data_IF_423049143500
#
_entry.id   IF_423049143500
#
_cell.length_a   1.000
_cell.length_b   1.000
_cell.length_c   1.000
_cell.angle_alpha   90.00
_cell.angle_beta   90.00
_cell.angle_gamma   90.00
#
_symmetry.space_group_name_H-M   'P 1'
#
loop_
_entity.id
_entity.type
_entity.pdbx_description
1 polymer ?
#
# COMPACT_ATOMS: atom_id res chain seq x y z
N UNK A 1 -13.28 -8.63 26.05
CA UNK A 1 -13.16 -8.24 25.10
C UNK A 1 -11.97 -8.87 24.70
N UNK A 2 -12.12 -9.62 23.44
CA UNK A 2 -11.74 -10.87 22.78
C UNK A 2 -10.45 -9.81 21.89
N UNK A 3 -9.13 -10.43 22.50
CA UNK A 3 -7.97 -9.82 22.22
C UNK A 3 -7.83 -10.08 20.69
N UNK A 4 -7.66 -8.87 19.68
CA UNK A 4 -6.95 -9.01 18.18
C UNK A 4 -6.05 -10.58 18.42
N UNK A 5 -6.09 -10.91 17.13
CA UNK A 5 -5.37 -12.00 16.65
C UNK A 5 -3.75 -10.91 15.71
N UNK A 6 -4.03 -9.74 15.46
CA UNK A 6 -3.00 -8.69 14.93
C UNK A 6 -1.86 -9.55 13.70
N UNK A 7 -2.46 -10.79 12.95
CA UNK A 7 -2.51 -11.18 12.14
C UNK A 7 -1.87 -10.26 10.83
N UNK A 8 -0.98 -10.10 9.61
CA UNK A 8 -1.07 -9.60 8.93
C UNK A 8 -0.98 -10.18 7.73
N UNK A 9 -1.32 -9.26 6.58
CA UNK A 9 -1.66 -10.05 5.38
C UNK A 9 -0.64 -8.79 4.37
N UNK A 10 -0.61 -9.24 3.34
CA UNK A 10 0.45 -7.78 2.43
C UNK A 10 -0.43 -8.42 1.18
N UNK A 11 -0.51 -7.19 0.14
CA UNK A 11 -0.99 -7.34 -1.30
C UNK A 11 -0.19 -6.17 -1.74
N UNK A 12 0.82 -6.73 -2.50
CA UNK A 12 1.52 -6.06 -3.76
C UNK A 12 1.28 -6.02 -5.17
N UNK A 13 1.07 -4.57 -5.80
CA UNK A 13 1.02 -4.49 -6.85
C UNK A 13 2.09 -4.27 -8.07
N UNK A 14 2.61 -4.63 -8.88
CA UNK A 14 4.09 -4.69 -9.83
C UNK A 14 3.59 -4.48 -11.59
N UNK A 15 5.00 -4.02 -11.54
CA UNK A 15 4.70 -3.56 -13.04
C UNK A 15 5.97 -3.88 -13.82
N UNK A 16 5.07 -4.86 -15.15
CA UNK A 16 5.85 -5.75 -15.53
C UNK A 16 6.74 -4.31 -17.17
N UNK A 17 8.00 -4.70 -17.09
CA UNK A 17 8.65 -3.60 -18.14
C UNK A 17 9.55 -4.60 -19.02
N UNK A 18 9.23 -3.81 -20.28
CA UNK A 18 10.25 -4.19 -21.22
C UNK A 18 11.40 -3.52 -20.90
N UNK A 19 12.71 -4.56 -20.97
CA UNK A 19 14.39 -4.01 -20.23
C UNK A 19 14.71 -3.38 -21.44
N UNK A 20 14.39 -3.49 -22.80
CA UNK A 20 14.83 -2.37 -23.75
C UNK A 20 14.50 -0.91 -24.06
N UNK A 21 12.84 -1.40 -23.75
CA UNK A 21 12.03 0.23 -24.32
C UNK A 21 11.81 1.36 -22.53
N UNK A 22 11.81 0.27 -21.39
CA UNK A 22 11.60 0.49 -20.04
C UNK A 22 10.39 1.25 -20.24
N UNK A 23 9.49 0.43 -20.78
CA UNK A 23 7.97 1.05 -20.77
C UNK A 23 7.30 0.02 -19.98
N UNK A 24 6.24 -0.07 -19.55
CA UNK A 24 4.93 -1.17 -19.35
C UNK A 24 4.53 -1.66 -20.03
N UNK A 25 4.26 -3.00 -20.11
CA UNK A 25 4.24 -4.31 -21.18
C UNK A 25 2.90 -5.06 -20.87
N UNK A 26 1.84 -5.01 -21.20
CA UNK A 26 0.55 -5.82 -21.38
C UNK A 26 1.04 -7.05 -21.56
N UNK A 27 1.02 -7.95 -20.51
CA UNK A 27 1.54 -9.25 -20.44
C UNK A 27 0.51 -10.43 -19.26
N UNK A 28 -0.20 -9.86 -18.58
CA UNK A 28 -0.81 -10.69 -17.36
C UNK A 28 -1.38 -12.17 -17.72
N UNK A 29 -2.13 -11.52 -19.02
CA UNK A 29 -3.05 -12.61 -19.57
C UNK A 29 -2.28 -14.14 -20.18
N UNK A 30 -1.00 -13.76 -20.74
CA UNK A 30 -0.50 -14.88 -20.89
C UNK A 30 0.63 -15.25 -20.03
N UNK A 31 0.63 -14.78 -19.14
CA UNK A 31 1.32 -15.47 -17.66
C UNK A 31 0.27 -16.27 -16.90
N UNK A 32 -1.13 -16.04 -16.74
CA UNK A 32 -1.85 -16.87 -16.71
C UNK A 32 -2.70 -18.10 -17.17
N UNK A 33 -2.41 -18.19 -18.72
CA UNK A 33 -2.60 -18.66 -19.62
C UNK A 33 -1.47 -20.09 -19.15
N UNK A 34 -0.52 -19.53 -19.40
CA UNK A 34 0.48 -20.52 -18.97
C UNK A 34 1.32 -21.42 -17.92
N UNK A 35 0.41 -21.40 -16.91
CA UNK A 35 0.35 -21.96 -15.23
C UNK A 35 -0.94 -21.71 -14.41
N UNK A 36 -1.69 -22.48 -15.07
CA UNK A 36 -3.21 -22.65 -14.45
C UNK A 36 -2.85 -22.90 -12.70
N UNK A 37 -1.84 -23.52 -12.52
CA UNK A 37 -1.61 -23.95 -10.63
C UNK A 37 -1.39 -22.38 -9.92
N UNK A 38 -0.80 -21.21 -10.43
CA UNK A 38 -0.35 -20.39 -9.56
C UNK A 38 -1.07 -19.22 -9.34
N UNK A 39 -2.58 -19.59 -9.82
CA UNK A 39 -3.74 -18.38 -9.75
C UNK A 39 -4.70 -18.41 -8.19
N UNK A 40 -3.77 -19.09 -7.41
CA UNK A 40 -3.77 -18.58 -6.10
C UNK A 40 -3.46 -17.98 -5.65
N UNK A 41 -2.22 -17.43 -5.65
CA UNK A 41 -1.16 -16.31 -5.54
C UNK A 41 -1.19 -15.10 -5.97
N UNK A 42 -1.44 -15.26 -7.13
CA UNK A 42 -1.35 -14.05 -8.18
C UNK A 42 -2.49 -13.79 -9.13
N UNK A 43 -3.40 -12.29 -8.76
CA UNK A 43 -4.45 -12.15 -9.65
C UNK A 43 -4.38 -11.05 -10.10
N UNK A 44 -4.94 -11.29 -11.55
CA UNK A 44 -5.15 -10.14 -12.49
C UNK A 44 -5.42 -9.18 -11.87
N UNK A 45 -5.13 -8.08 -12.44
CA UNK A 45 -5.86 -6.45 -11.74
C UNK A 45 -6.29 -5.62 -13.52
N UNK A 46 -7.04 -4.54 -13.15
CA UNK A 46 -8.02 -3.50 -14.10
C UNK A 46 -7.02 -3.90 -15.37
N UNK A 47 -5.75 -3.20 -14.91
CA UNK A 47 -4.83 -3.31 -16.23
C UNK A 47 -3.63 -4.85 -16.06
N UNK A 48 -3.58 -4.72 -18.16
CA UNK A 48 -2.82 -6.20 -18.01
C UNK A 48 -1.01 -5.50 -17.84
N UNK A 49 -0.73 -4.75 -17.54
CA UNK A 49 0.48 -4.71 -16.64
C UNK A 49 0.59 -4.67 -15.10
N UNK A 50 -0.22 -4.91 -14.66
CA UNK A 50 -0.48 -5.09 -13.17
C UNK A 50 -0.54 -6.53 -12.78
N UNK A 51 0.55 -6.78 -12.12
CA UNK A 51 0.59 -8.38 -10.96
C UNK A 51 0.21 -8.23 -9.80
N UNK A 52 -1.00 -8.32 -9.39
CA UNK A 52 -1.17 -7.83 -7.67
C UNK A 52 -0.81 -9.67 -7.17
N UNK A 53 -0.04 -9.32 -6.12
CA UNK A 53 0.39 -10.72 -5.28
C UNK A 53 -0.50 -10.35 -3.68
N UNK A 54 -0.50 -11.63 -3.13
CA UNK A 54 -0.80 -11.67 -1.78
C UNK A 54 -0.14 -12.57 -0.98
N UNK A 55 0.09 -11.93 0.95
CA UNK A 55 1.06 -13.10 1.05
C UNK A 55 -0.07 -13.97 1.94
N UNK A 56 0.06 -15.07 2.30
CA UNK A 56 -0.29 -15.59 3.49
C UNK A 56 -1.13 -14.92 4.54
N UNK A 57 -1.76 -15.50 5.48
CA UNK A 57 -2.12 -14.69 6.54
C UNK A 57 -0.72 -15.00 7.64
N UNK A 58 0.36 -14.44 7.96
CA UNK A 58 1.05 -14.46 8.69
C UNK A 58 0.90 -14.00 10.07
N UNK A 59 1.47 -14.04 11.32
CA UNK A 59 1.72 -14.01 12.67
C UNK A 59 2.90 -12.64 13.04
N UNK A 60 3.72 -12.51 12.33
CA UNK A 60 4.68 -11.83 12.18
C UNK A 60 5.45 -10.88 11.12
N UNK A 61 6.17 -9.88 11.16
CA UNK A 61 6.80 -8.99 10.35
C UNK A 61 7.83 -10.05 9.79
N UNK A 62 8.71 -11.41 10.16
CA UNK A 62 9.53 -12.12 9.39
C UNK A 62 8.86 -13.11 8.96
N UNK A 63 7.90 -13.48 8.90
CA UNK A 63 6.75 -14.46 7.86
C UNK A 63 6.43 -13.41 6.83
N UNK A 64 5.87 -12.75 7.16
CA UNK A 64 5.95 -11.59 6.16
C UNK A 64 7.11 -11.02 5.01
N UNK A 65 8.02 -10.79 5.56
CA UNK A 65 9.57 -11.08 4.74
C UNK A 65 9.70 -11.89 4.05
N UNK A 66 9.51 -13.23 4.38
CA UNK A 66 9.69 -14.28 3.76
C UNK A 66 8.71 -15.00 2.59
N UNK A 67 7.31 -14.24 3.22
CA UNK A 67 6.66 -14.49 2.01
C UNK A 67 6.57 -13.62 0.80
N UNK A 68 6.86 -12.25 0.86
CA UNK A 68 6.86 -10.89 0.26
C UNK A 68 8.35 -11.27 -0.86
N UNK A 69 9.45 -12.15 -0.04
CA UNK A 69 10.69 -12.30 -0.90
C UNK A 69 9.99 -13.67 -1.87
N UNK A 70 9.54 -14.70 -0.87
CA UNK A 70 9.07 -15.70 -1.97
C UNK A 70 8.00 -15.13 -3.39
N UNK A 71 7.01 -14.61 -3.08
CA UNK A 71 6.29 -13.74 -4.26
C UNK A 71 7.14 -13.13 -4.82
N UNK A 72 7.61 -11.87 -4.91
CA UNK A 72 8.51 -11.74 -5.66
C UNK A 72 9.26 -12.16 -6.60
N UNK A 73 10.07 -13.38 -5.76
CA UNK A 73 10.81 -13.80 -6.91
C UNK A 73 10.12 -15.02 -7.68
N UNK A 74 9.01 -15.22 -7.41
CA UNK A 74 8.19 -16.02 -8.24
C UNK A 74 7.56 -15.17 -9.33
N UNK A 75 6.87 -13.75 -8.99
CA UNK A 75 6.71 -12.94 -10.57
C UNK A 75 7.64 -12.50 -11.36
N UNK A 76 9.05 -12.46 -10.61
CA UNK A 76 10.07 -11.91 -11.47
C UNK A 76 10.63 -13.44 -12.45
N UNK A 77 10.61 -14.81 -11.36
CA UNK A 77 10.82 -15.64 -12.50
C UNK A 77 10.18 -15.98 -14.02
N UNK A 78 8.53 -15.92 -13.55
CA UNK A 78 7.79 -15.85 -14.45
C UNK A 78 8.10 -14.81 -15.41
N UNK A 79 8.30 -13.41 -15.17
CA UNK A 79 8.76 -12.29 -16.37
C UNK A 79 9.76 -12.39 -16.90
N UNK A 80 10.77 -13.00 -16.32
CA UNK A 80 12.24 -13.33 -16.67
C UNK A 80 12.12 -14.50 -17.82
N UNK A 81 11.06 -15.26 -18.11
CA UNK A 81 10.79 -16.28 -19.25
C UNK A 81 10.72 -15.64 -20.72
N UNK A 82 10.12 -14.34 -20.02
CA UNK A 82 9.84 -13.85 -21.40
C UNK A 82 10.78 -12.44 -21.99
N UNK A 83 12.10 -12.65 -21.12
CA UNK A 83 13.11 -11.52 -21.13
C UNK A 83 12.08 -10.51 -20.55
N UNK A 84 11.78 -10.19 -19.82
CA UNK A 84 10.88 -9.24 -18.61
C UNK A 84 11.49 -8.92 -17.27
N UNK A 85 11.31 -7.59 -17.02
CA UNK A 85 11.31 -6.79 -15.78
C UNK A 85 10.30 -6.64 -14.60
N UNK A 86 10.43 -6.93 -13.39
CA UNK A 86 9.25 -6.30 -12.50
C UNK A 86 10.02 -5.52 -11.95
N UNK A 87 8.66 -4.18 -11.67
CA UNK A 87 9.17 -2.67 -10.77
C UNK A 87 8.18 -2.69 -9.90
N UNK A 88 8.37 -2.35 -8.47
CA UNK A 88 7.38 -1.93 -7.27
C UNK A 88 7.83 -0.79 -7.11
N UNK A 89 6.67 0.62 -7.89
CA UNK A 89 6.88 1.65 -7.47
C UNK A 89 5.10 2.19 -7.52
N UNK A 90 4.98 3.16 -6.78
CA UNK A 90 3.47 3.58 -6.79
C UNK A 90 2.88 4.69 -8.32
N UNK A 91 3.93 4.33 -9.12
CA UNK A 91 3.69 5.11 -10.56
C UNK A 91 4.83 4.31 -11.16
N UNK A 92 4.73 4.44 -12.88
CA UNK A 92 5.59 4.50 -13.85
C UNK A 92 5.91 5.53 -14.17
N UNK A 93 7.56 5.74 -14.32
CA UNK A 93 8.13 7.02 -14.45
C UNK A 93 7.56 7.86 -15.67
N UNK A 94 7.35 7.01 -16.63
CA UNK A 94 6.86 7.50 -18.40
C UNK A 94 5.95 7.11 -19.17
N UNK A 95 5.52 5.82 -18.41
CA UNK A 95 4.49 5.02 -19.50
C UNK A 95 3.43 5.81 -19.54
N UNK A 96 2.63 5.72 -21.02
CA UNK A 96 1.21 6.61 -21.39
C UNK A 96 0.10 5.44 -20.38
N UNK A 97 -0.70 5.91 -19.61
CA UNK A 97 -1.82 5.08 -19.22
C UNK A 97 -2.86 4.90 -20.38
N UNK A 98 -2.78 6.47 -21.41
CA UNK A 98 -3.74 6.17 -22.04
C UNK A 98 -3.94 5.51 -23.35
N UNK A 99 -2.50 4.55 -23.33
CA UNK A 99 -2.35 3.57 -24.13
C UNK A 99 -2.18 1.84 -23.19
N UNK A 100 -2.90 1.58 -22.33
CA UNK A 100 -2.33 0.69 -21.59
C UNK A 100 -3.96 -0.33 -22.25
N UNK A 101 -3.70 -1.37 -22.15
CA UNK A 101 -4.77 -2.06 -22.14
C UNK A 101 -5.37 -2.48 -20.48
N UNK A 102 -6.69 -2.53 -20.59
CA UNK A 102 -7.49 -2.97 -20.09
C UNK A 102 -7.69 -4.88 -20.02
N UNK A 103 -7.48 -5.41 -18.54
CA UNK A 103 -7.49 -7.04 -18.30
C UNK A 103 -9.11 -7.03 -19.23
N UNK A 104 -9.35 -8.26 -19.93
CA UNK A 104 -10.59 -8.53 -20.62
C UNK A 104 -11.40 -9.43 -19.70
N UNK A 105 -11.33 -9.32 -18.16
CA UNK A 105 -12.31 -9.84 -17.33
C UNK A 105 -13.64 -9.30 -16.90
N UNK A 106 -14.90 -9.47 -16.84
CA UNK A 106 -16.25 -9.03 -16.50
C UNK A 106 -16.56 -7.99 -15.65
N UNK A 107 -15.50 -8.15 -14.54
CA UNK A 107 -15.44 -7.06 -13.40
C UNK A 107 -15.05 -6.28 -13.72
N UNK A 108 -14.11 -5.78 -14.83
CA UNK A 108 -13.33 -4.58 -14.83
C UNK A 108 -13.65 -4.26 -15.92
N UNK A 109 -14.69 -4.96 -17.25
CA UNK A 109 -15.25 -4.17 -18.44
C UNK A 109 -16.04 -2.87 -17.31
N UNK A 110 -17.21 -3.24 -16.39
CA UNK A 110 -18.40 -3.29 -15.69
C UNK A 110 -17.28 -1.58 -15.04
N UNK A 111 -16.66 -2.06 -14.52
CA UNK A 111 -15.27 -0.53 -13.81
C UNK A 111 -15.12 0.14 -14.76
N UNK A 112 -14.66 -0.19 -16.32
CA UNK A 112 -14.47 0.74 -17.28
C UNK A 112 -15.72 1.59 -17.73
N UNK A 113 -17.11 0.57 -17.82
CA UNK A 113 -18.39 1.25 -18.20
C UNK A 113 -18.60 2.36 -17.77
N UNK A 114 -18.49 1.93 -16.41
CA UNK A 114 -19.10 2.98 -14.57
C UNK A 114 -18.34 4.05 -14.81
N UNK A 115 -16.75 4.04 -14.69
CA UNK A 115 -15.91 4.80 -14.49
C UNK A 115 -14.90 5.51 -15.75
N UNK A 116 -14.95 5.22 -16.44
CA UNK A 116 -14.86 5.77 -17.71
C UNK A 116 -13.06 6.10 -17.72
N UNK A 117 -12.90 7.32 -18.18
CA UNK A 117 -11.26 7.68 -18.12
C UNK A 117 -10.84 7.66 -16.70
N UNK A 118 -11.60 7.47 -15.70
CA UNK A 118 -10.84 7.46 -14.41
C UNK A 118 -10.46 6.04 -14.16
N UNK A 119 -11.17 5.07 -14.55
CA UNK A 119 -10.78 3.38 -14.75
C UNK A 119 -9.51 3.45 -15.66
N UNK A 120 -9.01 4.02 -16.58
CA UNK A 120 -8.06 4.44 -17.37
C UNK A 120 -7.06 4.87 -16.70
N UNK A 121 -7.13 5.91 -15.87
CA UNK A 121 -6.30 6.66 -14.78
C UNK A 121 -5.09 5.52 -13.54
N UNK A 122 -6.21 4.54 -13.67
CA UNK A 122 -5.75 3.90 -12.42
C UNK A 122 -4.46 2.65 -12.82
N UNK A 123 -3.34 3.42 -13.78
CA UNK A 123 -2.26 2.90 -13.99
C UNK A 123 -1.24 3.01 -12.96
N UNK A 124 -1.77 2.58 -11.42
CA UNK A 124 -0.73 2.93 -10.30
C UNK A 124 -1.36 1.71 -9.36
N UNK A 125 -0.24 1.71 -7.98
CA UNK A 125 0.73 0.40 -7.54
C UNK A 125 0.45 0.90 -6.59
N UNK A 126 0.03 -0.27 -5.31
CA UNK A 126 -0.43 -0.32 -4.20
C UNK A 126 0.46 -1.20 -3.63
N UNK A 127 0.54 -0.79 -1.93
CA UNK A 127 1.13 -1.82 -1.00
C UNK A 127 -0.30 -2.08 -0.20
N UNK A 128 -1.02 -2.71 0.21
CA UNK A 128 -1.95 -3.35 1.01
C UNK A 128 -1.93 -3.58 2.13
N UNK A 129 -2.34 -3.34 3.45
CA UNK A 129 -2.28 -4.04 4.61
C UNK A 129 -2.91 -4.36 5.30
N UNK A 130 -3.31 -5.53 5.79
CA UNK A 130 -4.53 -5.96 6.66
C UNK A 130 -3.94 -6.25 8.17
N UNK A 131 -4.29 -5.76 9.08
CA UNK A 131 -4.34 -6.64 10.62
C UNK A 131 -5.00 -6.56 11.17
N UNK A 132 -5.16 -8.25 11.55
CA UNK A 132 -6.71 -9.16 12.00
C UNK A 132 -7.13 -8.43 13.44
N UNK A 133 -8.04 -8.02 13.29
CA UNK A 133 -9.17 -7.90 14.29
C UNK A 133 -10.37 -8.16 14.02
N UNK A 134 -10.60 -9.51 15.29
CA UNK A 134 -12.21 -9.80 15.15
C UNK A 134 -13.37 -9.49 15.86
N UNK A 135 -12.93 -8.23 16.47
CA UNK A 135 -14.20 -7.44 18.00
C UNK A 135 -14.24 -6.44 16.43
N UNK A 136 -15.37 -6.58 16.02
CA UNK A 136 -16.18 -5.45 15.49
C UNK A 136 -16.09 -3.78 15.52
N UNK A 137 -16.36 -4.11 17.10
CA UNK A 137 -16.74 -2.79 17.83
C UNK A 137 -14.71 -2.19 18.35
N UNK A 138 -14.25 -3.19 18.10
CA UNK A 138 -12.73 -2.39 18.22
C UNK A 138 -12.38 -2.16 16.94
N UNK A 139 -12.55 -2.91 15.67
CA UNK A 139 -12.39 -2.62 14.43
C UNK A 139 -12.74 -1.94 13.89
N UNK A 140 -13.71 -1.14 14.23
CA UNK A 140 -14.34 1.11 14.01
C UNK A 140 -13.30 1.90 15.10
N UNK A 141 -13.26 1.55 16.35
CA UNK A 141 -12.56 1.77 17.33
C UNK A 141 -11.12 2.18 17.05
N UNK A 142 -10.39 1.27 16.07
CA UNK A 142 -8.80 1.46 15.64
C UNK A 142 -8.82 1.86 14.51
N UNK A 143 -9.91 1.83 13.81
CA UNK A 143 -9.75 2.34 12.39
C UNK A 143 -10.14 4.30 12.38
N UNK A 144 -11.01 4.53 13.35
CA UNK A 144 -11.38 6.04 13.80
C UNK A 144 -9.94 6.44 14.17
N UNK A 145 -9.25 5.99 15.39
CA UNK A 145 -7.95 6.18 15.47
C UNK A 145 -6.62 6.32 14.56
N UNK A 146 -6.42 4.97 13.71
CA UNK A 146 -5.45 4.77 12.28
C UNK A 146 -5.26 5.94 11.56
N UNK A 147 -6.57 6.71 11.33
CA UNK A 147 -6.75 7.76 10.48
C UNK A 147 -5.24 8.40 10.54
N UNK A 148 -5.61 9.25 12.05
CA UNK A 148 -4.36 9.66 12.61
C UNK A 148 -2.56 9.64 12.39
N UNK A 149 -2.24 8.77 11.76
CA UNK A 149 -1.05 7.95 11.36
C UNK A 149 -0.81 7.61 9.90
N UNK A 150 -1.51 7.67 9.27
CA UNK A 150 -1.48 7.62 8.09
C UNK A 150 -0.56 8.30 6.95
N UNK A 151 -0.61 10.15 7.35
CA UNK A 151 0.40 11.02 6.53
C UNK A 151 1.44 10.64 7.43
N UNK A 152 1.58 10.12 8.70
CA UNK A 152 2.90 9.69 8.88
C UNK A 152 3.67 8.55 8.34
N UNK A 153 3.30 7.56 7.53
CA UNK A 153 3.47 6.04 6.88
C UNK A 153 3.26 6.35 5.90
N UNK A 154 2.36 7.20 5.18
CA UNK A 154 2.48 7.38 4.10
C UNK A 154 4.09 8.09 3.14
N UNK A 155 4.67 9.25 4.19
CA UNK A 155 5.84 9.69 4.06
C UNK A 155 7.17 8.32 3.42
N UNK A 156 6.71 7.54 4.75
CA UNK A 156 8.11 6.55 4.80
C UNK A 156 7.68 5.83 3.13
N UNK A 157 6.64 5.25 2.54
CA UNK A 157 5.82 4.68 1.73
C UNK A 157 6.14 4.95 0.39
N UNK A 158 6.39 6.95 0.16
CA UNK A 158 6.09 7.41 -0.93
C UNK A 158 7.49 6.76 -2.23
N UNK A 159 6.51 6.72 -3.38
CA UNK A 159 7.56 5.62 -4.34
C UNK A 159 6.70 6.06 -5.89
N UNK A 160 6.10 7.33 -5.93
CA UNK A 160 5.89 7.93 -7.20
C UNK A 160 5.67 9.32 -7.60
N UNK A 161 7.13 9.90 -7.53
CA UNK A 161 7.50 11.38 -7.71
C UNK A 161 7.16 11.76 -9.22
N UNK A 162 7.24 10.59 -10.28
CA UNK A 162 6.95 10.94 -11.68
C UNK A 162 5.31 10.70 -12.17
N UNK A 163 5.15 11.30 -13.10
CA UNK A 163 3.98 10.56 -14.17
C UNK A 163 4.07 11.53 -15.39
N UNK A 164 3.84 10.24 -16.64
CA UNK A 164 3.72 10.63 -17.97
C UNK A 164 4.97 11.33 -18.45
N UNK A 165 6.22 10.75 -18.34
CA UNK A 165 7.68 11.66 -18.12
C UNK A 165 7.64 12.88 -17.52
N UNK A 166 7.28 13.26 -16.44
CA UNK A 166 7.41 14.38 -15.95
C UNK A 166 7.67 14.40 -14.07
N UNK A 167 8.79 14.65 -13.99
CA UNK A 167 8.64 15.45 -12.75
C UNK A 167 7.13 15.96 -11.80
N UNK A 168 6.59 15.59 -11.02
CA UNK A 168 5.14 16.04 -10.88
C UNK A 168 5.06 17.07 -9.46
N UNK A 169 6.35 17.08 -9.06
CA UNK A 169 6.61 17.86 -7.66
C UNK A 169 5.74 17.18 -6.72
N UNK A 170 5.51 16.25 -6.31
CA UNK A 170 4.77 15.51 -5.57
C UNK A 170 5.61 13.88 -5.04
N UNK A 171 6.24 13.43 -3.92
CA UNK A 171 6.34 11.87 -3.33
C UNK A 171 5.21 11.44 -3.68
N UNK A 172 4.25 11.06 -3.52
CA UNK A 172 2.89 10.07 -3.75
C UNK A 172 1.74 10.22 -4.46
N UNK A 173 2.56 10.85 -6.54
CA UNK A 173 1.49 11.17 -7.33
C UNK A 173 0.20 9.89 -7.27
N UNK A 174 0.79 8.63 -6.99
CA UNK A 174 -0.64 7.52 -6.80
C UNK A 174 -2.17 8.08 -5.59
N UNK A 175 -1.51 8.59 -4.68
CA UNK A 175 -2.76 9.25 -3.92
C UNK A 175 -3.26 10.09 -4.78
N UNK A 176 -2.91 10.74 -5.65
CA UNK A 176 -3.43 11.97 -6.24
C UNK A 176 -4.74 11.36 -7.31
N UNK A 177 -4.06 10.40 -7.80
CA UNK A 177 -5.26 9.92 -9.29
C UNK A 177 -5.86 8.58 -8.68
N UNK A 178 -5.52 8.44 -7.58
CA UNK A 178 -6.46 7.11 -6.56
C UNK A 178 -8.02 8.43 -5.92
N UNK A 179 -7.52 9.59 -5.64
CA UNK A 179 -8.46 10.62 -4.88
C UNK A 179 -9.56 10.85 -5.58
N UNK A 180 -9.15 10.76 -7.21
CA UNK A 180 -10.15 11.15 -8.40
C UNK A 180 -11.31 10.25 -8.13
N UNK A 181 -11.51 8.92 -7.63
CA UNK A 181 -12.31 7.96 -7.92
C UNK A 181 -13.64 8.47 -6.71
N UNK A 182 -14.97 7.81 -6.95
CA UNK A 182 -15.71 8.09 -5.65
C UNK A 182 -15.69 7.39 -4.56
N UNK A 183 -16.07 7.54 -3.33
CA UNK A 183 -15.52 6.71 -2.01
C UNK A 183 -14.24 6.73 -1.61
N UNK A 184 -13.51 7.79 -2.24
CA UNK A 184 -12.30 7.75 -1.93
C UNK A 184 -11.24 8.13 -0.72
N UNK A 185 -10.43 8.41 0.34
CA UNK A 185 -9.86 9.64 1.08
C UNK A 185 -9.95 9.00 2.31
N UNK A 186 -10.02 9.98 3.12
CA UNK A 186 -9.45 9.57 5.06
C UNK A 186 -11.19 9.48 5.28
N UNK A 187 -11.38 8.10 5.83
CA UNK A 187 -12.77 7.77 6.30
C UNK A 187 -13.75 8.90 7.49
N UNK A 188 -14.58 8.93 7.51
CA UNK A 188 -15.00 9.83 8.22
C UNK A 188 -15.37 8.71 9.61
N UNK A 189 -15.08 9.50 10.64
CA UNK A 189 -15.43 9.39 12.00
C UNK A 189 -16.75 8.07 12.15
N UNK A 190 -16.66 6.91 12.80
CA UNK A 190 -18.08 5.94 12.56
C UNK A 190 -18.05 5.97 14.11
N UNK A 191 -19.63 5.74 14.31
CA UNK A 191 -20.28 5.70 15.54
C UNK A 191 -19.84 4.45 16.42
N UNK A 192 -19.76 3.02 15.38
CA UNK A 192 -19.63 1.86 16.07
C UNK A 192 -20.05 0.81 14.96
N UNK A 193 -19.52 -0.13 14.85
CA UNK A 193 -19.82 -1.18 13.89
C UNK A 193 -21.45 -1.09 13.26
N UNK A 194 -22.24 -0.54 14.01
CA UNK A 194 -23.92 -0.67 13.38
C UNK A 194 -23.50 0.54 12.49
N UNK A 195 -22.69 1.60 12.18
CA UNK A 195 -23.00 2.94 11.37
C UNK A 195 -21.87 2.43 10.11
N UNK A 196 -21.47 2.02 10.29
CA UNK A 196 -20.05 1.23 8.96
C UNK A 196 -21.26 0.02 8.23
N UNK A 197 -22.47 -0.41 9.26
CA UNK A 197 -23.11 -1.62 8.51
C UNK A 197 -24.47 -0.84 7.64
N UNK A 198 -24.61 -0.06 8.31
CA UNK A 198 -25.58 1.14 7.74
C UNK A 198 -25.59 1.52 6.44
N UNK A 199 -24.19 1.91 6.83
CA UNK A 199 -23.83 2.55 4.93
C UNK A 199 -23.50 1.60 4.02
N UNK A 200 -22.92 0.51 4.31
CA UNK A 200 -22.61 -0.73 3.28
C UNK A 200 -23.93 -0.77 2.80
N UNK A 201 -24.96 -1.32 3.73
CA UNK A 201 -26.48 -2.13 3.26
C UNK A 201 -27.45 -0.96 2.04
N UNK A 202 -27.10 0.38 2.97
CA UNK A 202 -27.77 1.50 1.85
C UNK A 202 -27.29 1.91 0.77
N UNK A 203 -26.00 2.01 0.34
CA UNK A 203 -24.78 1.56 -1.26
C UNK A 203 -25.27 0.20 -1.61
N UNK A 204 -25.33 -0.94 -0.91
CA UNK A 204 -25.64 -1.97 -2.18
C UNK A 204 -27.52 -1.97 -2.09
N UNK A 205 -28.32 -1.49 -0.96
CA UNK A 205 -30.01 -1.55 -1.86
C UNK A 205 -29.76 -0.45 -2.46
N UNK A 206 -29.56 0.90 -2.60
CA UNK A 206 -29.66 1.65 -3.59
C UNK A 206 -28.82 1.15 -5.01
N UNK A 207 -28.34 -0.06 -5.17
CA UNK A 207 -27.53 -0.07 -6.33
C UNK A 207 -26.23 0.70 -6.39
N UNK A 208 -25.84 1.39 -5.53
CA UNK A 208 -24.44 2.46 -6.19
C UNK A 208 -23.20 1.49 -5.97
N UNK A 209 -23.08 0.28 -5.13
CA UNK A 209 -22.54 -0.49 -5.47
C UNK A 209 -22.81 -2.02 -5.51
N UNK A 210 -22.17 -2.71 -5.93
CA UNK A 210 -22.60 -4.39 -5.25
C UNK A 210 -22.31 -5.00 -4.46
N UNK A 211 -20.86 -4.71 -3.34
CA UNK A 211 -20.82 -5.06 -1.86
C UNK A 211 -19.79 -4.00 -1.19
N UNK A 212 -19.21 -4.10 -0.60
CA UNK A 212 -18.29 -3.59 0.46
C UNK A 212 -16.97 -3.25 -0.26
N UNK A 213 -16.63 -4.13 -1.42
CA UNK A 213 -15.09 -4.21 -2.18
C UNK A 213 -15.21 -2.43 -2.97
N UNK A 214 -16.38 -2.19 -2.97
CA UNK A 214 -16.06 -0.57 -3.80
C UNK A 214 -16.06 0.70 -3.08
N UNK A 215 -16.18 0.27 -1.86
CA UNK A 215 -15.60 1.67 -0.73
C UNK A 215 -13.99 1.70 -0.40
N UNK A 216 -13.52 2.67 -1.57
CA UNK A 216 -12.17 2.97 -1.44
C UNK A 216 -11.29 3.76 -0.69
N UNK A 217 -11.63 3.88 0.83
CA UNK A 217 -10.70 4.59 1.49
C UNK A 217 -9.84 3.91 2.01
N UNK A 218 -8.93 5.05 2.58
CA UNK A 218 -7.03 5.04 2.51
C UNK A 218 -7.26 3.75 3.61
N UNK A 219 -8.02 4.19 4.61
CA UNK A 219 -8.35 2.33 5.49
C UNK A 219 -9.83 2.27 5.63
N UNK A 220 -10.00 0.88 6.01
CA UNK A 220 -11.26 0.57 6.08
C UNK A 220 -11.71 -1.01 6.73
N UNK A 221 -12.54 -1.33 7.44
CA UNK A 221 -12.98 -2.93 7.46
C UNK A 221 -12.85 -3.56 6.43
N UNK A 222 -12.05 -4.47 6.64
CA UNK A 222 -12.67 -5.23 5.02
C UNK A 222 -13.71 -5.95 5.15
N UNK A 223 -14.59 -5.90 3.58
CA UNK A 223 -16.02 -6.74 3.84
C UNK A 223 -16.32 -8.02 3.95
N UNK A 224 -14.91 -8.66 3.94
CA UNK A 224 -15.12 -10.01 3.96
C UNK A 224 -14.35 -10.89 4.72
N UNK A 225 -13.51 -10.03 5.23
CA UNK A 225 -12.15 -10.80 6.44
C UNK A 225 -12.37 -9.68 7.65
N UNK A 226 -12.43 -10.14 8.96
CA UNK A 226 -12.13 -9.74 10.36
C UNK A 226 -10.43 -8.61 10.21
N UNK A 227 -10.59 -7.87 9.17
CA UNK A 227 -8.82 -7.12 8.92
C UNK A 227 -9.45 -5.58 8.97
N UNK A 228 -8.46 -4.82 9.88
CA UNK A 228 -8.35 -3.16 9.37
C UNK A 228 -7.80 -3.44 8.15
N UNK A 229 -7.50 -2.81 6.81
CA UNK A 229 -7.37 -3.29 5.62
C UNK A 229 -6.54 -1.76 5.56
N UNK A 230 -5.00 -1.03 5.26
CA UNK A 230 -4.72 0.11 5.16
C UNK A 230 -4.59 0.11 3.18
N UNK A 231 -4.76 0.54 2.51
CA UNK A 231 -4.66 1.21 1.23
C UNK A 231 -4.12 2.13 0.74
N UNK A 232 -3.72 3.09 1.66
CA UNK A 232 -2.80 4.31 1.36
C UNK A 232 -1.64 4.48 0.38
N UNK A 233 -0.93 3.59 0.92
CA UNK A 233 0.74 3.72 0.96
C UNK A 233 0.76 3.20 -0.83
N UNK A 234 1.63 3.93 -1.23
CA UNK A 234 2.33 3.47 -2.47
C UNK A 234 3.05 1.85 -2.44
N UNK A 235 2.99 1.67 -3.78
CA UNK A 235 4.31 0.00 -3.28
C UNK A 235 5.42 0.64 -2.91
N UNK A 236 6.36 -0.24 -1.92
CA UNK A 236 7.22 -0.47 -1.35
C UNK A 236 8.07 -0.88 -2.23
N UNK A 237 8.90 0.00 -2.59
CA UNK A 237 10.37 -0.53 -3.51
C UNK A 237 10.77 -1.79 -2.92
N UNK A 238 11.59 -1.38 -1.93
CA UNK A 238 12.53 -2.82 -1.39
C UNK A 238 11.34 -3.55 -0.24
N UNK A 239 11.90 -4.95 -0.14
CA UNK A 239 10.89 -6.03 0.88
C UNK A 239 10.93 -5.46 2.00
N UNK A 240 12.38 -4.87 2.48
CA UNK A 240 12.64 -4.53 4.20
C UNK A 240 11.17 -3.04 4.45
N UNK A 241 11.38 -2.23 3.38
CA UNK A 241 10.11 -0.90 3.16
C UNK A 241 9.06 -1.67 3.79
N UNK A 242 8.36 -2.47 2.65
CA UNK A 242 7.14 -3.26 2.79
C UNK A 242 6.77 -3.88 4.17
N UNK A 243 7.73 -4.31 4.90
CA UNK A 243 8.13 -5.18 5.98
C UNK A 243 7.88 -4.15 7.28
N UNK A 244 8.41 -3.16 7.31
CA UNK A 244 8.94 -2.08 8.10
C UNK A 244 7.43 -1.46 7.85
N UNK A 245 6.61 -0.90 6.95
CA UNK A 245 5.16 -0.29 7.42
C UNK A 245 4.14 -1.12 7.51
N UNK A 246 4.52 -2.61 7.29
CA UNK A 246 4.05 -3.23 7.75
C UNK A 246 3.30 -3.77 9.53
N UNK A 247 4.93 -4.14 9.94
CA UNK A 247 5.57 -4.27 11.25
C UNK A 247 4.69 -2.41 12.28
N UNK A 248 5.11 -1.47 11.20
CA UNK A 248 4.64 -0.39 12.07
C UNK A 248 3.23 -0.70 12.20
N UNK A 249 2.13 -0.77 11.04
CA UNK A 249 0.77 -0.88 11.06
C UNK A 249 0.30 -1.53 12.18
N UNK A 250 1.33 -3.17 12.08
CA UNK A 250 0.96 -4.21 13.68
C UNK A 250 1.26 -3.47 14.84
N UNK A 251 1.91 -2.59 15.13
CA UNK A 251 2.19 -1.89 16.42
C UNK A 251 1.01 -0.74 16.98
N UNK A 252 0.94 0.06 15.76
CA UNK A 252 0.05 0.74 16.20
C UNK A 252 -1.59 -0.01 16.50
N UNK A 253 -1.81 -1.23 15.91
CA UNK A 253 -3.14 -1.77 16.42
C UNK A 253 -3.35 -2.19 17.28
N UNK A 254 -1.62 -3.30 18.27
CA UNK A 254 -1.61 -3.42 19.39
C UNK A 254 -1.55 -2.93 20.63
N UNK A 255 -1.05 -1.38 20.22
CA UNK A 255 -1.29 -0.32 20.89
C UNK A 255 -2.81 0.21 21.13
N UNK A 256 -3.27 0.61 20.64
CA UNK A 256 -4.80 1.06 20.32
C UNK A 256 -5.47 -0.29 20.98
N UNK A 257 -5.25 -1.58 21.00
CA UNK A 257 -5.44 -2.54 21.78
C UNK A 257 -5.27 -2.53 23.25
N UNK A 258 -4.00 -2.36 23.67
CA UNK A 258 -3.67 -1.89 24.73
C UNK A 258 -4.66 -1.07 25.85
N UNK A 259 -4.29 0.28 24.66
CA UNK A 259 -4.87 1.53 25.41
C UNK A 259 -6.22 0.86 25.54
N UNK A 260 -7.77 0.55 24.92
CA UNK A 260 -8.72 -0.47 25.07
C UNK A 260 -8.81 -0.98 26.37
N UNK A 261 -7.94 -1.81 26.14
CA UNK A 261 -7.74 -3.01 27.31
C UNK A 261 -7.73 -1.92 28.38
N UNK A 262 -6.77 -1.17 28.69
CA UNK A 262 -6.58 -0.24 30.09
C UNK A 262 -7.49 0.76 30.16
N UNK A 263 -8.75 0.94 29.19
CA UNK A 263 -10.01 1.99 29.42
C UNK A 263 -9.27 3.61 28.82
N UNK A 264 -8.38 3.33 28.00
CA UNK A 264 -7.90 4.66 27.73
C UNK A 264 -7.97 4.97 25.95
N UNK A 265 -7.86 5.79 25.61
CA UNK A 265 -7.98 6.27 23.69
C UNK A 265 -6.85 7.31 23.35
N UNK A 266 -6.84 7.19 22.58
CA UNK A 266 -6.02 8.24 21.83
C UNK A 266 -6.80 9.47 21.27
N UNK A 267 -6.57 10.56 21.12
CA UNK A 267 -7.53 11.71 20.70
C UNK A 267 -8.30 11.03 19.57
N UNK A 268 -9.28 11.67 19.11
CA UNK A 268 -9.84 11.31 17.45
C UNK A 268 -9.40 13.03 16.99
N UNK A 269 -9.27 13.05 15.89
CA UNK A 269 -9.17 14.25 14.86
C UNK A 269 -10.19 14.23 13.73
N UNK A 270 -11.19 15.40 13.06
CA UNK A 270 -12.05 15.18 12.08
C UNK A 270 -10.61 15.00 10.96
N UNK A 271 -11.54 14.49 9.89
CA UNK A 271 -11.18 13.99 8.78
C UNK A 271 -10.24 15.60 8.01
N UNK A 272 -10.78 16.71 7.48
CA UNK A 272 -10.51 17.94 7.18
C UNK A 272 -8.93 17.96 7.57
N UNK A 273 -8.51 17.75 9.05
CA UNK A 273 -7.32 18.30 9.38
C UNK A 273 -6.22 17.12 9.09
N UNK A 274 -6.36 15.76 8.64
CA UNK A 274 -6.08 14.37 8.52
C UNK A 274 -5.44 14.55 7.28
N UNK A 275 -6.49 15.18 6.53
CA UNK A 275 -6.32 15.59 4.82
C UNK A 275 -5.41 16.61 4.35
N UNK A 276 -5.37 17.15 5.70
CA UNK A 276 -4.27 18.26 5.10
C UNK A 276 -2.86 17.81 5.61
N UNK A 277 -2.82 17.02 6.80
CA UNK A 277 -1.16 16.64 6.44
C UNK A 277 -1.13 15.70 5.72
N UNK A 278 -2.29 14.52 5.12
CA UNK A 278 -2.16 13.67 3.99
C UNK A 278 -1.74 14.34 2.58
N UNK A 279 -2.34 15.48 2.46
CA UNK A 279 -1.86 16.37 1.49
C UNK A 279 0.33 17.23 1.42
N UNK A 280 0.75 17.36 2.72
CA UNK A 280 1.64 17.78 3.45
C UNK A 280 2.82 16.65 3.03
N UNK A 281 2.01 14.98 3.43
CA UNK A 281 2.71 13.95 2.84
C UNK A 281 2.80 13.74 1.52
N UNK A 282 1.66 13.55 0.69
CA UNK A 282 1.79 13.66 -0.45
C UNK A 282 2.95 14.84 -1.49
N UNK A 283 3.04 15.48 -0.91
CA UNK A 283 3.61 17.13 -1.74
C UNK A 283 4.85 17.01 -1.30
N UNK A 284 5.26 16.94 -0.08
CA UNK A 284 6.77 16.59 0.43
C UNK A 284 7.39 15.94 1.50
N UNK A 285 6.33 14.45 1.40
CA UNK A 285 7.31 13.36 1.70
C UNK A 285 7.90 13.58 3.24
N UNK A 286 9.22 12.97 3.62
CA UNK A 286 9.80 12.90 4.87
C UNK A 286 10.76 14.23 5.02
N UNK A 287 10.72 15.12 3.76
CA UNK A 287 11.71 16.30 3.83
C UNK A 287 10.68 17.26 3.52
N UNK A 288 9.57 17.40 3.88
CA UNK A 288 8.15 18.42 4.65
C UNK A 288 8.36 18.21 5.92
N UNK A 289 7.19 19.26 6.61
CA UNK A 289 6.15 19.23 7.80
C UNK A 289 5.21 18.91 7.56
N UNK A 290 4.49 17.80 9.12
CA UNK A 290 3.52 17.93 9.30
C UNK A 290 2.75 18.71 10.54
N UNK A 291 1.72 18.69 10.35
CA UNK A 291 0.48 19.70 11.86
C UNK A 291 0.74 18.13 12.90
N UNK A 292 1.50 19.08 13.86
CA UNK A 292 1.36 18.45 15.34
C UNK A 292 0.00 18.72 15.93
N UNK A 293 -0.58 18.14 15.84
CA UNK A 293 -2.56 18.33 16.00
C UNK A 293 -2.47 19.04 17.78
N UNK A 294 -1.43 18.12 18.43
CA UNK A 294 -1.45 18.37 20.11
C UNK A 294 -1.02 19.72 20.31
N UNK A 295 -0.10 19.93 19.72
CA UNK A 295 0.95 21.27 20.14
C UNK A 295 0.24 22.57 19.26
N UNK A 296 -0.58 22.09 18.25
CA UNK A 296 -1.47 23.05 17.13
C UNK A 296 -0.12 23.85 16.56
N UNK A 297 1.05 22.99 15.50
CA UNK A 297 2.17 23.99 15.33
C UNK A 297 2.62 22.47 14.51
N UNK A 298 3.49 23.34 13.22
CA UNK A 298 4.52 23.10 12.20
C UNK A 298 5.69 22.11 13.11
N UNK A 299 6.04 20.69 12.62
CA UNK A 299 6.81 19.98 12.99
C UNK A 299 7.33 19.36 12.13
N UNK A 300 8.21 18.79 11.82
CA UNK A 300 9.55 17.96 10.84
C UNK A 300 8.58 16.47 11.24
N UNK A 301 7.91 15.94 9.71
CA UNK A 301 7.74 15.26 9.35
C UNK A 301 8.80 13.67 10.01
N UNK A 302 9.91 13.71 9.86
CA UNK A 302 10.85 12.37 10.22
C UNK A 302 10.68 13.15 12.29
N UNK A 303 10.33 14.14 12.40
CA UNK A 303 10.63 14.03 13.59
C UNK A 303 9.35 13.33 14.68
N UNK A 304 8.12 13.44 13.81
CA UNK A 304 6.02 12.98 14.21
C UNK A 304 6.55 11.61 13.69
N UNK A 305 7.30 11.31 13.28
CA UNK A 305 7.63 9.77 12.77
C UNK A 305 8.55 9.23 13.91
N UNK A 306 9.77 9.69 14.33
CA UNK A 306 10.76 8.97 15.47
C UNK A 306 10.12 9.20 16.50
N UNK A 307 9.16 10.21 16.79
CA UNK A 307 8.08 10.14 18.41
C UNK A 307 6.98 8.54 18.12
N UNK A 308 6.19 8.60 17.06
CA UNK A 308 5.40 8.06 16.91
C UNK A 308 6.48 6.19 17.02
N UNK A 309 7.36 6.29 16.15
CA UNK A 309 7.91 4.95 17.05
C UNK A 309 8.43 4.86 18.03
N UNK A 310 9.26 5.65 18.67
CA UNK A 310 10.02 5.53 19.91
C UNK A 310 9.39 5.87 21.16
N UNK A 311 8.19 6.35 21.02
CA UNK A 311 7.26 6.93 22.03
C UNK A 311 5.81 5.89 22.53
N UNK A 312 5.37 6.08 21.05
CA UNK A 312 4.00 5.53 20.67
C UNK A 312 4.10 4.22 21.09
N UNK A 313 4.83 3.53 20.01
CA UNK A 313 4.75 2.16 19.57
C UNK A 313 5.69 1.16 20.69
N UNK A 314 6.69 1.83 21.30
CA UNK A 314 7.68 1.16 22.17
C UNK A 314 7.59 0.39 22.95
N UNK A 315 6.40 0.56 23.74
CA UNK A 315 5.79 -0.30 24.94
C UNK A 315 5.26 -1.44 23.84
N UNK A 316 4.90 -1.85 22.99
CA UNK A 316 4.62 -3.24 22.29
C UNK A 316 5.22 -4.08 21.51
N UNK A 317 6.11 -2.67 20.69
CA UNK A 317 7.14 -3.79 19.49
C UNK A 317 8.10 -4.62 19.97
N UNK A 318 8.12 -5.05 21.72
CA UNK A 318 8.97 -5.99 21.44
C UNK A 318 8.26 -7.51 22.19
N UNK A 319 6.85 -7.44 22.57
CA UNK A 319 5.72 -8.10 22.62
C UNK A 319 5.48 -8.44 21.14
N UNK A 320 5.72 -8.60 20.12
CA UNK A 320 5.46 -8.59 19.27
C UNK A 320 6.88 -9.21 18.22
N UNK A 321 7.65 -9.34 18.88
CA UNK A 321 9.00 -9.30 18.44
C UNK A 321 9.34 -8.58 16.90
N UNK A 322 8.77 -7.42 16.89
CA UNK A 322 8.68 -6.53 15.51
C UNK A 322 10.03 -5.38 15.62
N UNK A 323 10.96 -5.12 16.96
CA UNK A 323 11.28 -4.39 16.96
C UNK A 323 12.45 -3.86 15.67
N UNK A 324 13.13 -5.11 15.39
CA UNK A 324 13.75 -4.69 14.25
C UNK A 324 12.93 -4.10 12.74
N UNK A 325 12.28 -4.83 12.48
CA UNK A 325 11.45 -4.22 11.27
C UNK A 325 10.57 -2.86 11.33
N UNK A 326 10.06 -2.51 12.84
CA UNK A 326 9.68 -1.27 13.02
C UNK A 326 10.58 -0.41 12.91
N UNK A 327 11.94 -0.47 13.41
CA UNK A 327 13.12 0.70 13.37
C UNK A 327 13.72 0.48 11.94
N UNK A 328 13.30 -0.21 11.58
CA UNK A 328 14.34 0.05 9.99
C UNK A 328 13.42 1.41 9.00
N UNK A 329 12.36 1.91 9.57
CA UNK A 329 11.90 3.34 9.54
C UNK A 329 12.90 3.98 9.95
N UNK A 330 13.77 3.89 11.00
CA UNK A 330 14.92 5.03 10.87
C UNK A 330 15.82 5.06 9.62
N UNK A 331 16.34 4.05 9.06
CA UNK A 331 17.01 3.85 7.76
C UNK A 331 16.07 4.57 6.59
N UNK A 332 15.15 4.32 6.28
CA UNK A 332 13.80 4.27 5.40
C UNK A 332 14.46 6.25 5.70
N UNK A 333 14.12 6.82 6.94
CA UNK A 333 14.26 8.46 7.22
C UNK A 333 16.03 8.96 6.74
N UNK A 334 17.37 7.84 7.10
CA UNK A 334 18.17 8.33 7.13
C UNK A 334 18.70 8.18 5.24
N UNK A 335 18.27 7.38 4.46
CA UNK A 335 18.65 7.28 2.90
C UNK A 335 17.15 8.09 1.97
N UNK A 336 16.51 8.50 2.97
CA UNK A 336 15.46 9.04 2.14
C UNK A 336 14.41 8.02 1.56
N UNK A 337 13.37 7.80 1.07
CA UNK A 337 12.39 7.40 1.02
C UNK A 337 12.12 6.97 -0.82
N UNK A 338 11.58 6.01 -1.23
CA UNK A 338 11.98 5.24 -2.65
C UNK A 338 11.71 7.03 -3.99
N UNK A 339 10.94 7.95 -3.47
CA UNK A 339 10.43 9.07 -4.31
C UNK A 339 11.86 9.74 -4.32
N UNK A 340 12.33 9.90 -2.82
CA UNK A 340 13.76 10.51 -2.61
C UNK A 340 14.77 10.02 -3.84
N UNK A 341 14.93 8.94 -3.92
CA UNK A 341 15.80 8.03 -4.05
C UNK A 341 16.13 8.11 -6.06
N UNK A 342 14.50 8.16 -6.26
CA UNK A 342 14.14 8.29 -7.48
C UNK A 342 14.52 9.44 -8.38
N UNK A 343 14.05 10.71 -7.31
CA UNK A 343 15.09 11.79 -8.01
C UNK A 343 16.12 12.07 -8.19
N UNK A 344 16.67 11.79 -7.01
CA UNK A 344 18.15 11.77 -6.77
C UNK A 344 18.91 11.16 -7.88
N UNK A 345 18.36 10.24 -8.60
CA UNK A 345 18.85 9.44 -9.92
C UNK A 345 18.23 10.29 -11.42
N UNK A 346 17.05 10.46 -11.15
CA UNK A 346 16.85 11.91 -12.65
C UNK A 346 17.56 12.86 -12.51
N UNK A 347 17.98 13.69 -11.16
CA UNK A 347 19.07 14.82 -11.31
C UNK A 347 20.05 14.64 -11.45
N UNK A 348 20.41 13.56 -11.24
CA UNK A 348 21.73 13.15 -11.50
C UNK A 348 22.25 13.14 -12.66
N UNK A 349 20.96 11.81 -13.42
CA UNK A 349 21.45 11.31 -15.21
C UNK A 349 20.63 12.43 -16.07
N UNK A 350 19.43 12.88 -15.72
CA UNK A 350 18.65 13.25 -16.38
C UNK A 350 17.60 12.52 -18.24
N UNK A 351 17.88 11.46 -17.09
CA UNK A 351 16.99 10.26 -18.01
C UNK A 351 16.15 9.16 -16.85
N UNK A 352 14.68 9.55 -17.21
CA UNK A 352 13.88 8.70 -16.90
C UNK A 352 13.84 6.94 -16.91
N UNK A 353 15.00 6.28 -17.98
CA UNK A 353 15.13 5.23 -18.18
C UNK A 353 16.06 4.55 -16.85
N UNK A 354 17.18 5.74 -16.75
CA UNK A 354 17.93 5.12 -15.73
C UNK A 354 16.90 5.09 -14.16
N UNK A 355 16.24 5.81 -13.94
CA UNK A 355 15.33 5.77 -12.85
C UNK A 355 14.53 4.84 -12.66
N UNK A 356 14.12 3.96 -14.18
CA UNK A 356 13.54 2.62 -14.23
C UNK A 356 14.26 1.46 -13.82
N UNK A 357 15.47 1.50 -14.50
CA UNK A 357 16.81 1.02 -14.07
C UNK A 357 17.08 0.68 -12.61
N UNK A 358 17.25 1.64 -12.18
CA UNK A 358 17.37 1.68 -10.47
C UNK A 358 15.94 1.18 -9.91
N UNK A 359 14.76 1.27 -10.27
CA UNK A 359 13.91 0.91 -9.50
C UNK A 359 13.81 -0.61 -9.58
N UNK A 360 14.05 -1.06 -10.84
CA UNK A 360 14.12 -2.76 -11.44
C UNK A 360 15.52 -3.05 -9.85
N UNK A 361 16.87 -2.77 -10.21
CA UNK A 361 17.38 -3.44 -9.06
C UNK A 361 17.33 -2.99 -7.29
N UNK A 362 16.28 -1.69 -7.04
CA UNK A 362 15.98 -1.96 -5.53
C UNK A 362 15.26 -3.22 -5.29
N UNK A 363 14.39 -3.49 -6.70
CA UNK A 363 12.81 -4.03 -6.55
C UNK A 363 13.59 -5.64 -5.82
N UNK A 364 14.36 -6.05 -6.74
CA UNK A 364 15.31 -7.08 -7.03
C UNK A 364 15.99 -7.46 -5.42
N UNK A 365 16.25 -6.37 -4.89
CA UNK A 365 17.46 -6.12 -3.60
C UNK A 365 16.65 -7.29 -3.05
N UNK A 366 17.71 -8.40 -2.52
CA UNK A 366 17.50 -9.43 -1.34
C UNK A 366 16.37 -10.60 -1.58
N UNK A 367 16.00 -10.73 -2.70
CA UNK A 367 15.05 -11.33 -3.64
C UNK A 367 15.90 -12.86 -4.07
N UNK A 368 15.79 -13.82 -3.96
CA UNK A 368 15.77 -14.75 -4.83
C UNK A 368 15.48 -14.83 -5.81
N UNK A 369 15.53 -14.82 -7.46
CA UNK A 369 14.34 -15.07 -8.48
C UNK A 369 14.42 -16.44 -8.79
N UNK A 370 13.50 -17.02 -8.57
CA UNK A 370 12.70 -18.62 -8.90
C UNK A 370 12.49 -18.79 -10.48
N UNK A 371 13.08 -19.24 -11.63
CA UNK A 371 13.43 -19.44 -12.61
C UNK A 371 11.74 -20.53 -13.16
N UNK A 372 11.52 -21.20 -12.49
CA UNK A 372 10.99 -22.23 -12.23
C UNK A 372 10.08 -22.33 -10.63
N UNK A 373 9.19 -21.41 -10.76
CA UNK A 373 8.02 -21.48 -9.71
C UNK A 373 7.37 -22.57 -9.39
N UNK A 374 7.72 -23.20 -8.41
CA UNK A 374 6.67 -24.73 -8.47
C UNK A 374 5.45 -23.62 -7.25
N UNK A 375 4.45 -24.32 -7.18
CA UNK A 375 3.12 -23.99 -6.47
C UNK A 375 2.89 -24.99 -5.12
N UNK A 376 3.09 -24.31 -3.96
CA UNK A 376 2.81 -25.21 -2.87
C UNK A 376 0.77 -25.28 -2.54
N UNK A 377 0.37 -26.40 -3.24
CA UNK A 377 -0.89 -26.58 -3.28
C UNK A 377 -1.85 -25.84 -2.06
N UNK A 378 -2.54 -24.82 -2.18
CA UNK A 378 -2.85 -24.88 -0.74
C UNK A 378 -3.93 -25.81 0.30
N UNK A 379 -4.02 -26.27 1.01
CA UNK A 379 -4.55 -27.25 2.27
C UNK A 379 -5.33 -26.39 2.65
#
# INVERSE_FOLDING_TARGET
MKAPSLTLGIEEEYQIIDPETRELRSYITELLESDHMIMGEIKPELHQSIVEVGTNVCRTPQEVRTELRRLRGMVMGLAARKDLKVVAAGTHPFSSWMTQEITPLERYIGVKQDMQDLAQQLLIFGTHVHVGIEDPEFLIDAMNVSRYFLPHILCLSSSSPFWMGRNTGLKSYRSVVFRNFPRTGVPRIMRGWADFNELQETLVATRCIPDGSKIYWDLRPHHAYPTLEFRFLDVCTRVEEAVCVGAILQAIIAKLWKLRRDNMTFRLYPSDLIEENKWRSVRYGLDGNLIDFGKQKESSARALIREMLEWFVDDVVDDLGSRAEVMYALRIMEEGSSADRQLAVYERTGDLKDVVDHLIAETEEGVTIDPNPSVQVRN
#
